data_IF_176538393838
#
_entry.id   IF_176538393838
#
_cell.length_a   1.000
_cell.length_b   1.000
_cell.length_c   1.000
_cell.angle_alpha   90.00
_cell.angle_beta   90.00
_cell.angle_gamma   90.00
#
_symmetry.space_group_name_H-M   'P 1'
#
loop_
_entity.id
_entity.type
_entity.pdbx_description
1 polymer ?
#
# COMPACT_ATOMS: atom_id res chain seq x y z
N UNK A 1 -19.96 25.55 -8.29
CA UNK A 1 -19.19 24.39 -8.34
C UNK A 1 -17.41 24.19 -8.24
N UNK A 2 -17.23 23.93 -7.25
CA UNK A 2 -15.82 23.41 -7.40
C UNK A 2 -15.32 22.45 -8.14
N UNK A 3 -14.54 21.97 -8.67
CA UNK A 3 -14.22 20.95 -9.51
C UNK A 3 -13.36 19.77 -8.49
N UNK A 4 -13.48 18.66 -8.46
CA UNK A 4 -12.93 17.75 -7.83
C UNK A 4 -11.49 18.31 -7.99
N UNK A 5 -10.07 18.13 -7.17
CA UNK A 5 -9.05 18.18 -7.37
C UNK A 5 -8.23 17.25 -7.05
N UNK A 6 -7.62 16.28 -8.35
CA UNK A 6 -7.03 15.13 -7.97
C UNK A 6 -5.64 15.11 -8.17
N UNK A 7 -5.02 16.66 -8.44
CA UNK A 7 -3.68 16.91 -8.38
C UNK A 7 -2.86 16.93 -6.74
N UNK A 8 -1.81 15.82 -7.13
CA UNK A 8 -0.37 16.17 -6.54
C UNK A 8 0.42 16.71 -6.58
N UNK A 9 -0.25 17.99 -7.71
CA UNK A 9 1.27 19.01 -7.50
C UNK A 9 1.90 19.48 -6.39
N UNK A 10 3.43 19.54 -6.18
CA UNK A 10 3.95 20.11 -4.74
C UNK A 10 3.90 19.36 -3.57
N UNK A 11 3.35 17.94 -3.49
CA UNK A 11 2.90 16.83 -2.73
C UNK A 11 4.07 16.21 -2.86
N UNK A 12 4.93 15.44 -1.52
CA UNK A 12 5.86 14.35 -1.70
C UNK A 12 4.81 13.33 -1.13
N UNK A 13 5.17 12.22 -1.65
CA UNK A 13 4.90 11.17 -1.62
C UNK A 13 5.84 9.96 -0.45
N UNK A 14 5.65 9.00 -0.17
CA UNK A 14 6.47 7.88 0.36
C UNK A 14 5.58 6.78 0.10
N UNK A 15 6.06 5.55 -1.27
CA UNK A 15 5.41 4.58 -1.37
C UNK A 15 6.69 3.34 -0.97
N UNK A 16 6.05 2.32 0.01
CA UNK A 16 6.93 1.29 -0.08
C UNK A 16 6.46 0.28 -0.44
N UNK A 17 7.52 -0.69 -0.80
CA UNK A 17 7.10 -2.17 -1.66
C UNK A 17 7.13 -1.31 -3.25
N UNK A 18 7.88 -0.09 -3.62
CA UNK A 18 7.31 0.83 -4.97
C UNK A 18 8.49 0.39 -6.12
N UNK A 19 9.36 -1.06 -5.92
CA UNK A 19 9.79 -1.68 -6.67
C UNK A 19 8.59 -2.25 -8.23
N UNK A 20 7.74 -2.33 -8.03
CA UNK A 20 6.99 -3.64 -8.60
C UNK A 20 4.97 -3.40 -8.50
N UNK A 21 4.86 -3.99 -9.11
CA UNK A 21 3.42 -4.52 -8.85
C UNK A 21 2.72 -2.94 -8.80
N UNK A 22 1.47 -3.17 -7.83
CA UNK A 22 0.74 -2.16 -7.25
C UNK A 22 1.63 -0.88 -6.81
N UNK A 23 2.56 -1.13 -5.71
CA UNK A 23 3.70 -0.18 -5.23
C UNK A 23 4.52 1.03 -6.31
N UNK A 24 5.24 0.23 -7.49
CA UNK A 24 5.52 0.92 -9.27
C UNK A 24 4.55 1.56 -9.79
N UNK A 25 3.29 0.80 -9.53
CA UNK A 25 1.92 1.59 -10.67
C UNK A 25 1.61 2.71 -9.86
N UNK A 26 1.46 2.73 -8.63
CA UNK A 26 1.25 3.70 -7.25
C UNK A 26 2.46 5.05 -7.67
N UNK A 27 3.43 4.92 -7.40
CA UNK A 27 4.72 5.49 -7.45
C UNK A 27 4.84 6.59 -8.89
N UNK A 28 4.70 5.94 -9.95
CA UNK A 28 4.42 6.44 -11.51
C UNK A 28 3.06 6.97 -11.63
N UNK A 29 1.98 6.63 -11.11
CA UNK A 29 0.89 7.81 -10.92
C UNK A 29 1.02 9.00 -10.16
N UNK A 30 1.15 8.62 -9.00
CA UNK A 30 1.36 10.00 -8.31
C UNK A 30 2.69 10.52 -8.82
N UNK A 31 3.69 10.11 -9.92
CA UNK A 31 4.39 11.22 -10.34
C UNK A 31 3.54 11.78 -11.89
N UNK A 32 2.62 11.06 -12.66
CA UNK A 32 1.97 11.75 -13.58
C UNK A 32 0.92 12.81 -12.86
N UNK A 33 0.52 12.05 -11.84
CA UNK A 33 -0.40 13.29 -10.90
C UNK A 33 0.14 14.70 -10.73
N UNK A 34 1.46 14.84 -10.39
CA UNK A 34 2.56 15.91 -9.92
C UNK A 34 3.14 16.02 -8.60
N UNK A 35 3.22 14.85 -8.04
CA UNK A 35 3.95 14.58 -6.92
C UNK A 35 5.77 14.24 -6.90
N UNK A 36 6.19 14.50 -6.11
CA UNK A 36 7.46 14.39 -5.49
C UNK A 36 7.43 12.95 -5.26
N UNK A 37 8.37 11.52 -5.30
CA UNK A 37 7.82 10.32 -4.97
C UNK A 37 9.43 9.80 -4.55
N UNK A 38 9.40 9.42 -2.99
CA UNK A 38 10.26 8.59 -2.33
C UNK A 38 9.74 7.13 -2.34
N UNK A 39 10.36 6.27 -2.96
CA UNK A 39 10.22 4.38 -3.10
C UNK A 39 11.22 3.92 -2.25
N UNK A 40 10.50 2.96 -1.55
CA UNK A 40 11.30 2.07 -0.75
C UNK A 40 11.09 0.33 -0.81
N UNK A 41 12.45 0.01 -1.16
CA UNK A 41 12.36 -1.55 -1.32
C UNK A 41 13.31 -1.80 -1.21
N UNK A 42 13.66 -3.26 -0.76
CA UNK A 42 15.00 -3.79 -0.22
C UNK A 42 15.87 -3.68 -1.14
N UNK A 43 16.29 -3.76 -2.36
CA UNK A 43 17.00 -4.03 -3.63
C UNK A 43 16.84 -2.45 -3.99
N UNK A 44 18.01 -1.82 -3.75
CA UNK A 44 18.25 -0.48 -4.80
C UNK A 44 18.65 -0.56 -6.37
N UNK A 45 18.63 -1.15 -6.99
CA UNK A 45 18.94 -1.19 -8.43
C UNK A 45 17.26 -1.45 -9.04
N UNK A 46 15.89 -2.18 -8.45
CA UNK A 46 14.82 -2.24 -9.10
C UNK A 46 14.38 -0.86 -8.80
N UNK A 47 14.66 -0.26 -7.74
CA UNK A 47 14.40 0.64 -7.07
C UNK A 47 14.23 2.31 -7.99
N UNK A 48 16.55 1.71 -8.70
CA UNK A 48 16.45 2.88 -9.12
C UNK A 48 15.84 2.69 -10.87
N UNK A 49 15.58 2.07 -10.88
CA UNK A 49 14.58 1.85 -12.45
C UNK A 49 13.67 2.35 -12.46
N UNK A 50 12.55 2.01 -11.68
CA UNK A 50 11.28 2.86 -10.85
C UNK A 50 11.91 4.44 -11.05
N UNK A 51 12.73 4.55 -10.33
CA UNK A 51 12.82 6.17 -10.05
C UNK A 51 13.57 7.28 -11.70
N UNK A 52 14.41 6.69 -12.40
CA UNK A 52 14.75 6.75 -13.82
C UNK A 52 13.07 7.37 -14.59
N UNK A 53 11.74 5.91 -14.46
CA UNK A 53 10.84 6.25 -15.01
C UNK A 53 9.87 7.47 -14.01
N UNK A 54 9.98 7.65 -12.89
CA UNK A 54 9.35 8.62 -12.43
C UNK A 54 10.40 10.05 -13.09
N UNK A 55 11.64 10.60 -12.91
CA UNK A 55 12.23 11.53 -13.89
C UNK A 55 11.63 11.76 -14.75
N UNK A 56 11.24 10.78 -15.91
CA UNK A 56 10.22 10.91 -17.11
C UNK A 56 9.06 12.18 -16.90
N UNK A 57 8.73 11.91 -16.21
CA UNK A 57 7.50 12.94 -15.37
C UNK A 57 7.87 14.12 -14.88
N UNK A 58 9.37 14.68 -14.61
CA UNK A 58 9.89 15.69 -14.51
C UNK A 58 9.51 16.00 -13.10
N UNK A 59 9.19 14.49 -12.29
CA UNK A 59 9.43 15.05 -10.80
C UNK A 59 10.73 14.31 -10.11
N UNK A 60 10.70 14.84 -9.03
CA UNK A 60 11.71 13.75 -8.06
C UNK A 60 11.77 13.08 -7.80
N UNK A 61 12.60 11.87 -7.93
CA UNK A 61 12.97 10.23 -7.01
C UNK A 61 13.82 10.44 -6.15
N UNK A 62 13.26 9.73 -5.43
CA UNK A 62 14.21 9.15 -4.13
C UNK A 62 14.36 7.35 -4.28
N UNK A 63 14.90 6.86 -4.39
CA UNK A 63 15.49 5.67 -3.94
C UNK A 63 15.76 5.23 -2.69
N UNK A 64 15.26 4.61 -2.03
CA UNK A 64 15.66 4.34 -0.44
C UNK A 64 15.81 2.73 -0.42
N UNK A 65 17.03 1.89 -0.37
CA UNK A 65 16.84 0.65 0.19
C UNK A 65 16.24 0.24 1.57
N UNK A 66 14.87 -0.31 2.11
CA UNK A 66 14.79 -0.39 3.24
C UNK A 66 13.66 -1.68 2.98
N UNK A 67 13.88 -1.99 4.24
CA UNK A 67 13.24 -3.66 5.04
C UNK A 67 11.97 -3.05 6.48
N UNK A 68 10.80 -2.56 5.34
CA UNK A 68 9.66 -2.03 6.69
C UNK A 68 9.58 -3.11 7.64
N UNK A 69 9.39 -3.90 7.46
CA UNK A 69 9.04 -5.18 9.17
C UNK A 69 10.42 -5.09 9.76
N UNK A 70 11.52 -4.80 9.75
CA UNK A 70 12.48 -3.78 10.45
C UNK A 70 12.31 -2.89 11.09
N UNK A 71 12.34 -2.89 12.17
CA UNK A 71 11.76 -1.58 13.39
C UNK A 71 13.17 -0.95 13.34
N UNK A 72 14.47 -0.92 13.23
CA UNK A 72 15.87 -0.20 12.96
C UNK A 72 15.30 0.53 12.00
N UNK A 73 15.16 0.04 11.28
CA UNK A 73 15.05 0.50 9.81
C UNK A 73 14.15 1.79 9.43
N UNK A 74 13.05 1.58 10.08
CA UNK A 74 12.04 2.61 9.51
C UNK A 74 12.52 3.70 9.98
N UNK A 75 13.57 4.23 10.89
CA UNK A 75 13.65 5.38 12.15
C UNK A 75 14.82 6.22 10.52
N UNK A 76 15.76 5.33 9.76
CA UNK A 76 16.42 5.74 8.77
C UNK A 76 15.76 6.33 7.24
N UNK A 77 14.79 5.60 7.07
CA UNK A 77 14.15 5.63 6.00
C UNK A 77 13.63 7.21 5.72
N UNK A 78 12.38 6.57 7.05
CA UNK A 78 12.10 8.52 7.16
C UNK A 78 12.94 9.73 7.23
N UNK A 79 13.92 9.40 7.88
CA UNK A 79 15.15 10.91 7.98
C UNK A 79 15.28 10.94 6.69
N UNK A 80 15.99 9.88 5.92
CA UNK A 80 16.40 9.82 4.53
C UNK A 80 15.24 10.91 3.58
N UNK A 81 13.64 10.77 3.84
CA UNK A 81 12.98 11.42 3.11
C UNK A 81 12.60 12.63 3.60
N UNK A 82 12.81 12.78 4.57
CA UNK A 82 12.83 14.08 5.45
C UNK A 82 13.91 14.82 5.24
N UNK A 83 14.75 14.79 5.20
CA UNK A 83 16.35 15.44 4.67
C UNK A 83 16.48 16.19 3.57
N UNK A 84 15.59 14.64 2.40
CA UNK A 84 15.64 15.46 1.10
C UNK A 84 14.61 16.31 0.99
N UNK A 85 13.32 15.94 0.99
CA UNK A 85 12.27 16.72 1.14
C UNK A 85 11.72 17.75 1.51
N UNK A 86 12.47 17.75 3.16
CA UNK A 86 11.73 18.62 3.77
C UNK A 86 10.38 18.27 4.42
N UNK A 87 9.52 17.37 3.80
CA UNK A 87 8.44 17.04 4.43
C UNK A 87 7.54 15.53 3.75
N UNK A 88 6.80 14.93 4.33
CA UNK A 88 6.05 13.83 3.69
C UNK A 88 4.78 14.17 3.84
N UNK A 89 3.89 14.49 2.59
CA UNK A 89 2.32 14.94 2.73
C UNK A 89 1.49 13.20 2.45
N UNK A 90 2.39 12.33 1.99
CA UNK A 90 1.44 11.16 1.29
C UNK A 90 2.16 9.77 1.83
N UNK A 91 2.03 9.19 2.79
CA UNK A 91 2.15 7.38 2.99
C UNK A 91 1.50 6.50 2.29
N UNK A 92 2.37 5.60 1.33
CA UNK A 92 1.61 4.21 1.10
C UNK A 92 2.25 2.93 1.79
N UNK A 93 1.59 2.80 2.44
CA UNK A 93 1.73 1.23 3.02
C UNK A 93 1.49 0.08 2.33
N UNK A 94 2.22 -0.44 1.35
CA UNK A 94 2.21 -1.22 0.24
C UNK A 94 3.38 -2.43 0.28
N UNK A 95 3.92 -2.42 0.84
CA UNK A 95 4.80 -3.64 1.13
C UNK A 95 4.26 -4.60 1.80
N UNK A 96 4.70 -5.88 1.41
CA UNK A 96 3.20 -6.89 2.34
C UNK A 96 4.43 -8.05 1.46
N UNK A 97 4.03 -9.34 2.27
CA UNK A 97 4.13 -10.50 1.74
C UNK A 97 3.07 -11.55 2.15
N UNK A 98 2.75 -12.91 1.36
CA UNK A 98 2.17 -13.97 1.50
C UNK A 98 3.64 -15.13 1.30
N UNK A 99 4.29 -15.76 1.76
CA UNK A 99 5.42 -16.34 1.20
C UNK A 99 4.70 -17.74 1.08
N UNK A 100 4.05 -18.05 1.65
CA UNK A 100 3.41 -19.42 1.51
C UNK A 100 1.78 -19.64 1.81
N UNK A 101 1.48 -20.95 1.27
CA UNK A 101 0.09 -21.48 1.96
C UNK A 101 0.29 -22.43 2.60
N UNK A 102 -0.16 -22.04 3.77
CA UNK A 102 -0.28 -22.79 4.96
C UNK A 102 -1.43 -23.36 5.48
N UNK A 103 -2.37 -24.16 6.11
CA UNK A 103 -3.52 -24.81 6.64
C UNK A 103 -2.82 -24.08 8.19
N UNK A 104 -4.11 -23.58 8.68
CA UNK A 104 -3.51 -23.21 10.36
C UNK A 104 -3.30 -23.99 11.53
N UNK A 105 -3.38 -25.18 10.94
CA UNK A 105 -2.94 -26.32 12.53
C UNK A 105 -1.29 -26.55 11.95
N UNK A 106 -0.90 -26.08 10.82
CA UNK A 106 0.53 -26.47 10.39
C UNK A 106 1.33 -25.31 10.84
N UNK A 107 0.45 -24.16 11.28
CA UNK A 107 1.20 -22.92 11.48
C UNK A 107 2.75 -22.40 12.01
N UNK A 108 3.36 -22.65 11.40
CA UNK A 108 4.88 -22.12 12.35
C UNK A 108 4.83 -21.00 13.09
N UNK A 109 5.60 -20.41 14.15
CA UNK A 109 5.77 -18.86 14.13
C UNK A 109 6.63 -18.21 13.82
N UNK A 110 7.39 -18.84 13.28
CA UNK A 110 8.62 -18.15 12.15
C UNK A 110 7.45 -17.26 10.67
N UNK A 111 6.67 -18.21 10.31
CA UNK A 111 5.83 -17.59 8.90
C UNK A 111 4.89 -16.79 9.75
N UNK A 112 4.24 -16.66 11.55
CA UNK A 112 3.26 -15.99 11.36
C UNK A 112 3.98 -14.52 12.22
N UNK A 113 5.23 -14.58 12.75
CA UNK A 113 6.37 -13.44 12.65
C UNK A 113 6.74 -12.68 11.19
N UNK A 114 7.29 -13.35 10.30
CA UNK A 114 6.89 -12.72 8.88
C UNK A 114 6.07 -12.16 8.66
N UNK A 115 4.96 -12.58 8.57
CA UNK A 115 3.66 -11.74 7.79
C UNK A 115 3.84 -10.58 8.64
N UNK A 116 3.40 -10.67 10.12
CA UNK A 116 2.72 -9.61 11.45
C UNK A 116 3.57 -8.44 11.38
N UNK A 117 4.81 -9.22 10.97
CA UNK A 117 5.96 -8.21 11.39
C UNK A 117 5.91 -7.10 10.10
N UNK A 118 5.77 -7.65 8.79
CA UNK A 118 6.18 -6.59 7.87
C UNK A 118 4.88 -6.26 7.32
N UNK A 119 3.44 -7.06 7.10
CA UNK A 119 2.03 -6.44 6.87
C UNK A 119 1.31 -5.36 7.81
N UNK A 120 1.82 -5.68 9.36
CA UNK A 120 1.15 -4.87 10.45
C UNK A 120 2.10 -3.96 10.63
N UNK A 121 2.74 -4.77 11.74
CA UNK A 121 4.11 -3.99 13.06
C UNK A 121 4.63 -3.29 12.35
N UNK A 122 5.31 -3.10 11.10
CA UNK A 122 6.19 -2.39 10.32
C UNK A 122 5.28 -1.55 9.73
N UNK A 123 3.97 -1.57 9.27
CA UNK A 123 3.03 -0.83 8.86
C UNK A 123 2.94 0.39 9.81
N UNK A 124 2.21 0.29 11.27
CA UNK A 124 2.08 0.70 12.33
C UNK A 124 3.17 1.63 12.66
N UNK A 125 4.27 1.38 12.75
CA UNK A 125 5.20 2.08 13.39
C UNK A 125 5.79 2.79 12.13
N UNK A 126 5.71 2.31 10.97
CA UNK A 126 6.11 3.72 10.04
C UNK A 126 4.82 4.47 10.05
N UNK A 127 3.69 4.47 9.83
CA UNK A 127 2.61 5.04 9.66
C UNK A 127 2.93 6.50 10.97
N UNK A 128 3.35 5.62 12.28
CA UNK A 128 3.47 6.50 13.26
C UNK A 128 4.55 7.71 13.15
N UNK A 129 5.74 6.95 12.75
CA UNK A 129 6.72 7.65 12.09
C UNK A 129 6.71 8.98 11.66
N UNK A 130 6.00 8.94 10.41
CA UNK A 130 5.45 9.60 9.50
C UNK A 130 4.68 10.41 9.93
N UNK A 131 3.00 9.95 10.68
CA UNK A 131 2.11 11.20 11.38
C UNK A 131 3.33 12.13 12.35
N UNK A 132 3.94 11.90 12.89
CA UNK A 132 4.99 12.94 13.16
C UNK A 132 5.53 13.50 12.64
N UNK A 133 5.96 13.92 11.55
CA UNK A 133 6.10 14.69 10.69
C UNK A 133 4.95 15.48 9.95
N UNK A 134 4.31 14.97 9.25
CA UNK A 134 2.60 15.23 8.60
C UNK A 134 2.10 16.15 9.97
N UNK A 135 1.83 15.87 11.42
CA UNK A 135 1.30 16.43 12.35
C UNK A 135 1.84 18.04 12.18
N UNK A 136 3.37 18.13 12.26
CA UNK A 136 4.29 19.36 12.46
C UNK A 136 4.39 20.56 10.66
N UNK A 137 3.74 20.01 10.18
CA UNK A 137 3.39 20.08 8.41
C UNK A 137 2.25 20.33 7.94
N UNK A 138 0.96 20.42 8.74
CA UNK A 138 -0.27 20.64 8.25
C UNK A 138 -1.08 19.57 8.09
N UNK A 139 -0.50 18.38 8.25
CA UNK A 139 -1.38 17.50 8.08
C UNK A 139 -1.21 16.39 7.21
N UNK A 140 -2.19 15.57 6.45
CA UNK A 140 -1.91 14.19 5.24
C UNK A 140 -2.25 13.31 5.05
N UNK A 141 -1.83 12.44 4.32
CA UNK A 141 -3.03 10.99 3.98
C UNK A 141 -1.83 10.26 3.97
N UNK A 142 -2.40 8.80 4.83
CA UNK A 142 -2.34 7.57 4.47
C UNK A 142 -2.61 6.29 4.41
N UNK A 143 -1.95 5.80 3.07
CA UNK A 143 -2.95 4.86 2.27
C UNK A 143 -2.63 3.45 2.79
N UNK A 144 -3.35 2.43 3.21
CA UNK A 144 -2.61 1.17 3.58
C UNK A 144 -3.26 0.64 2.29
N UNK A 145 -2.52 -0.90 2.17
CA UNK A 145 -2.61 -2.11 1.22
C UNK A 145 -3.19 -2.98 2.33
N UNK A 146 -4.63 -2.76 2.41
CA UNK A 146 -5.06 -3.75 2.95
C UNK A 146 -5.64 -5.34 1.55
N UNK A 147 -6.79 -5.85 1.87
CA UNK A 147 -7.03 -6.86 0.95
C UNK A 147 -8.48 -7.49 0.97
N UNK A 148 -9.05 -7.83 -0.19
CA UNK A 148 -10.42 -8.49 -0.15
C UNK A 148 -10.33 -9.67 0.77
N UNK A 149 -9.51 -10.40 1.57
CA UNK A 149 -9.21 -11.16 2.17
C UNK A 149 -9.38 -10.46 3.96
N UNK A 150 -9.15 -9.45 4.02
CA UNK A 150 -9.78 -8.69 5.76
C UNK A 150 -11.00 -9.06 5.56
N UNK A 151 -12.30 -8.81 4.93
CA UNK A 151 -13.59 -9.10 4.82
C UNK A 151 -14.23 -10.32 3.94
N UNK A 152 -13.51 -11.12 3.72
CA UNK A 152 -13.78 -12.49 3.60
C UNK A 152 -12.42 -13.62 3.89
N UNK A 153 -12.83 -14.85 4.40
CA UNK A 153 -11.47 -15.79 4.24
C UNK A 153 -11.20 -16.83 3.23
N UNK A 154 -9.93 -17.05 3.33
CA UNK A 154 -9.40 -17.68 1.93
C UNK A 154 -8.98 -18.50 2.87
N UNK A 155 -9.18 -20.18 2.46
CA UNK A 155 -8.50 -21.25 2.92
C UNK A 155 -6.90 -21.03 2.44
N UNK A 156 -5.98 -21.56 3.39
CA UNK A 156 -4.37 -21.91 3.33
C UNK A 156 -3.57 -20.55 3.59
N UNK A 157 -4.59 -19.20 3.51
CA UNK A 157 -3.76 -17.76 3.81
C UNK A 157 -3.95 -17.43 4.95
N UNK A 158 -4.55 -17.87 6.15
CA UNK A 158 -5.20 -17.23 7.64
C UNK A 158 -4.34 -16.18 8.11
N UNK A 159 -2.41 -16.28 8.39
CA UNK A 159 -1.98 -15.45 8.74
C UNK A 159 -2.27 -14.44 7.87
N UNK A 160 -2.29 -14.07 6.67
CA UNK A 160 -2.24 -13.22 5.57
C UNK A 160 -3.34 -12.35 5.61
N UNK A 161 -4.53 -13.41 6.10
CA UNK A 161 -5.53 -12.37 6.09
C UNK A 161 -6.11 -12.09 7.89
N UNK A 162 -5.38 -12.53 8.18
CA UNK A 162 -6.03 -12.09 10.07
C UNK A 162 -5.00 -10.58 10.01
N UNK A 163 -3.92 -10.42 9.00
CA UNK A 163 -2.92 -9.65 8.93
C UNK A 163 -3.69 -8.52 8.39
N UNK A 164 -4.42 -8.35 7.28
CA UNK A 164 -5.19 -7.72 6.86
C UNK A 164 -6.55 -7.17 7.45
N UNK A 165 -7.12 -8.04 7.54
CA UNK A 165 -8.35 -7.56 8.84
C UNK A 165 -7.71 -6.83 9.83
N UNK A 166 -6.32 -6.91 10.50
CA UNK A 166 -6.27 -6.19 11.74
C UNK A 166 -5.24 -4.95 11.42
N UNK A 167 -4.68 -4.86 9.89
CA UNK A 167 -4.68 -3.51 9.29
C UNK A 167 -5.66 -2.55 8.74
N UNK A 168 -6.72 -3.46 8.67
CA UNK A 168 -8.19 -2.62 8.60
C UNK A 168 -8.85 -1.77 9.41
N UNK A 169 -8.76 -2.50 10.57
CA UNK A 169 -9.08 -2.44 12.09
C UNK A 169 -8.25 -0.98 12.33
N UNK A 170 -6.52 -0.99 12.02
CA UNK A 170 -5.64 -0.21 12.48
C UNK A 170 -5.74 0.62 11.49
N UNK A 171 -6.27 0.97 10.79
CA UNK A 171 -7.08 2.26 9.67
C UNK A 171 -7.47 3.12 9.99
N UNK A 172 -9.25 2.51 10.96
CA UNK A 172 -10.26 3.16 11.43
C UNK A 172 -9.30 3.70 12.72
N UNK A 173 -8.97 2.85 13.47
CA UNK A 173 -8.35 3.77 15.17
C UNK A 173 -7.19 4.82 14.77
N UNK A 174 -6.14 5.07 13.74
CA UNK A 174 -5.14 5.61 13.29
C UNK A 174 -6.07 6.87 12.45
N UNK A 175 -7.06 6.62 11.89
CA UNK A 175 -7.78 8.23 11.20
C UNK A 175 -8.58 8.59 12.56
N UNK A 176 -9.13 7.66 13.23
CA UNK A 176 -9.64 8.92 14.60
C UNK A 176 -8.64 9.45 15.55
N UNK A 177 -7.81 9.07 15.60
CA UNK A 177 -6.84 9.23 17.13
C UNK A 177 -6.14 10.46 16.02
N UNK A 178 -6.07 10.36 14.52
CA UNK A 178 -4.58 11.72 13.95
C UNK A 178 -5.57 12.61 13.06
N UNK A 179 -6.86 12.48 13.40
CA UNK A 179 -8.01 13.56 13.17
C UNK A 179 -7.60 14.86 13.41
N UNK A 180 -8.06 14.89 14.86
CA UNK A 180 -7.10 16.25 15.09
C UNK A 180 -5.52 17.24 14.67
N UNK A 181 -5.04 15.98 13.90
CA UNK A 181 -4.05 16.43 13.41
C UNK A 181 -3.88 16.90 11.72
N UNK A 182 -5.19 16.74 11.14
CA UNK A 182 -5.36 16.84 9.67
C UNK A 182 -4.84 15.89 8.90
N UNK A 183 -4.98 14.54 9.83
CA UNK A 183 -4.49 13.40 8.90
C UNK A 183 -5.37 12.64 8.59
N UNK A 184 -5.32 12.53 7.45
CA UNK A 184 -6.68 11.31 7.27
C UNK A 184 -6.11 9.69 6.68
N UNK A 185 -6.84 8.79 7.32
CA UNK A 185 -5.98 7.89 7.18
C UNK A 185 -6.77 6.61 6.66
N UNK A 186 -6.64 5.74 5.19
CA UNK A 186 -7.58 5.48 4.33
C UNK A 186 -7.14 4.02 3.96
N UNK A 187 -7.70 3.08 3.79
CA UNK A 187 -7.23 1.49 3.19
C UNK A 187 -7.55 1.20 1.96
N UNK A 188 -6.94 0.57 0.76
CA UNK A 188 -7.29 0.14 -0.38
C UNK A 188 -7.35 -1.24 -0.37
N UNK A 189 -8.59 -2.25 -0.40
CA UNK A 189 -8.30 -3.48 -0.68
C UNK A 189 -8.60 -3.86 -2.06
N UNK A 190 -7.25 -4.45 -2.37
CA UNK A 190 -7.60 -4.91 -3.96
C UNK A 190 -8.09 -6.96 -3.74
N UNK A 191 -8.63 -7.05 -4.60
CA UNK A 191 -9.07 -8.13 -5.41
C UNK A 191 -7.76 -8.79 -5.73
N UNK A 192 -7.67 -9.89 -6.17
CA UNK A 192 -6.72 -10.40 -7.23
C UNK A 192 -5.98 -9.69 -8.43
N UNK A 193 -5.23 -8.96 -8.02
CA UNK A 193 -4.21 -8.11 -9.03
C UNK A 193 -2.78 -9.11 -9.77
N UNK A 194 -2.75 -9.00 -10.93
CA UNK A 194 -1.32 -9.31 -11.78
C UNK A 194 0.04 -8.64 -11.05
N UNK A 195 0.53 -9.65 -10.07
CA UNK A 195 1.57 -8.99 -9.37
C UNK A 195 2.57 -10.54 -8.78
N UNK A 196 3.58 -9.88 -8.65
CA UNK A 196 4.40 -11.41 -8.70
C UNK A 196 3.45 -12.07 -7.03
N UNK A 197 2.96 -11.52 -6.15
CA UNK A 197 2.90 -11.94 -4.77
C UNK A 197 1.13 -12.42 -5.10
N UNK A 198 0.49 -12.20 -6.23
CA UNK A 198 -1.42 -12.68 -6.84
C UNK A 198 -0.64 -14.23 -8.01
N UNK A 199 0.46 -13.73 -8.38
CA UNK A 199 0.43 -14.37 -9.89
C UNK A 199 0.98 -15.86 -8.94
N UNK A 200 1.98 -16.05 -7.72
CA UNK A 200 2.42 -16.80 -7.85
C UNK A 200 1.63 -17.93 -6.50
N UNK A 201 0.27 -17.41 -6.46
CA UNK A 201 -0.48 -18.23 -5.88
C UNK A 201 -0.91 -19.21 -6.92
N UNK A 202 -1.50 -18.68 -8.25
CA UNK A 202 -1.45 -19.51 -9.48
C UNK A 202 -0.43 -20.32 -10.30
N UNK A 203 0.80 -20.18 -10.14
CA UNK A 203 2.03 -20.89 -9.63
C UNK A 203 1.86 -22.23 -9.24
N UNK A 204 2.09 -21.80 -8.07
CA UNK A 204 1.68 -23.37 -7.33
C UNK A 204 -0.08 -23.79 -7.32
N UNK A 205 -0.96 -23.80 -8.01
CA UNK A 205 -2.39 -24.21 -7.93
C UNK A 205 -2.58 -23.42 -9.32
N UNK A 206 -2.11 -24.27 -10.24
CA UNK A 206 -2.78 -24.04 -11.72
C UNK A 206 -4.27 -24.23 -12.36
N UNK A 207 -4.76 -25.46 -11.67
CA UNK A 207 -6.23 -25.60 -11.89
C UNK A 207 -7.16 -24.98 -11.11
N UNK A 208 -6.27 -23.98 -9.98
CA UNK A 208 -7.63 -22.99 -9.32
C UNK A 208 -7.19 -21.49 -9.92
N UNK A 209 -6.66 -21.27 -10.84
CA UNK A 209 -6.78 -19.99 -12.01
C UNK A 209 -8.36 -19.46 -12.57
N UNK A 210 -8.80 -20.73 -12.99
CA UNK A 210 -9.98 -20.45 -14.24
C UNK A 210 -11.03 -20.57 -12.88
N UNK A 211 -11.10 -21.64 -11.93
CA UNK A 211 -12.08 -21.70 -11.07
C UNK A 211 -11.94 -19.93 -10.38
N UNK A 212 -10.97 -19.69 -10.08
CA UNK A 212 -11.03 -18.22 -9.21
C UNK A 212 -11.76 -17.14 -10.55
N UNK A 213 -11.26 -17.04 -11.53
CA UNK A 213 -11.58 -16.16 -12.19
C UNK A 213 -12.85 -16.40 -12.73
N UNK A 214 -13.39 -17.37 -12.65
CA UNK A 214 -15.19 -17.42 -12.63
C UNK A 214 -15.94 -17.19 -11.41
N UNK A 215 -15.30 -17.04 -10.51
CA UNK A 215 -15.70 -15.78 -9.25
C UNK A 215 -15.73 -14.55 -9.19
N UNK A 216 -15.30 -13.77 -10.27
CA UNK A 216 -15.00 -12.85 -10.27
C UNK A 216 -16.09 -12.22 -11.65
N UNK A 217 -16.99 -11.53 -10.87
CA UNK A 217 -18.20 -11.03 -11.80
C UNK A 217 -17.20 -10.09 -12.86
N UNK A 218 -16.14 -9.64 -12.76
CA UNK A 218 -16.09 -8.82 -14.23
C UNK A 218 -14.82 -9.79 -14.90
N UNK A 219 -14.93 -11.40 -14.83
CA UNK A 219 -14.26 -12.26 -15.72
C UNK A 219 -12.97 -12.07 -15.46
N UNK A 220 -12.38 -11.50 -14.78
CA UNK A 220 -10.45 -11.37 -15.13
C UNK A 220 -10.04 -11.17 -13.96
N UNK A 221 -8.51 -11.38 -13.58
CA UNK A 221 -7.54 -10.64 -12.67
C UNK A 221 -7.33 -9.21 -13.37
N UNK A 222 -7.14 -8.49 -11.98
CA UNK A 222 -7.14 -7.01 -12.38
C UNK A 222 -5.47 -6.90 -12.21
N UNK A 223 -4.94 -5.46 -12.94
CA UNK A 223 -3.96 -4.96 -13.10
C UNK A 223 -3.44 -3.50 -12.22
N UNK A 224 -2.32 -3.85 -11.89
CA UNK A 224 -1.54 -2.83 -10.80
C UNK A 224 -2.09 -0.99 -11.32
N UNK A 225 -2.55 -0.99 -12.39
CA UNK A 225 -2.99 0.28 -13.10
C UNK A 225 -3.95 0.64 -12.63
N UNK A 226 -5.11 -0.46 -12.48
CA UNK A 226 -6.67 -0.15 -12.00
C UNK A 226 -6.41 0.44 -10.77
N UNK A 227 -5.43 -0.31 -9.90
CA UNK A 227 -5.72 0.25 -8.05
C UNK A 227 -5.13 2.32 -8.45
N UNK A 228 -4.39 2.49 -9.28
CA UNK A 228 -4.09 4.04 -9.54
C UNK A 228 -4.71 4.97 -8.91
N UNK A 229 -6.08 4.94 -10.14
CA UNK A 229 -7.27 6.25 -9.75
C UNK A 229 -7.53 5.86 -7.86
N UNK A 230 -7.42 4.79 -7.76
CA UNK A 230 -8.32 5.00 -5.92
C UNK A 230 -7.25 5.42 -5.45
N UNK A 231 -6.15 5.14 -5.65
CA UNK A 231 -5.05 5.46 -4.69
C UNK A 231 -4.89 7.36 -5.11
N UNK A 232 -4.54 7.81 -6.11
CA UNK A 232 -4.91 9.10 -6.81
C UNK A 232 -5.96 10.03 -6.10
N UNK A 233 -6.96 9.53 -6.15
CA UNK A 233 -8.24 9.87 -4.84
C UNK A 233 -8.14 9.91 -3.69
N UNK A 234 -8.12 8.93 -3.16
CA UNK A 234 -7.48 8.63 -1.50
C UNK A 234 -6.20 9.68 -1.11
N UNK A 235 -5.35 9.89 -2.29
CA UNK A 235 -3.96 10.80 -1.87
C UNK A 235 -4.36 12.51 -1.95
N UNK A 236 -5.35 12.52 -2.86
CA UNK A 236 -5.71 14.02 -3.39
C UNK A 236 -6.92 14.82 -2.44
N UNK A 237 -6.77 15.96 -2.36
CA UNK A 237 -8.25 17.20 -2.12
C UNK A 237 -9.30 16.32 -2.23
N UNK A 238 -9.67 15.44 -3.48
CA UNK A 238 -11.10 15.14 -3.68
C UNK A 238 -11.41 14.29 -3.03
N UNK A 239 -10.65 13.70 -1.88
CA UNK A 239 -11.24 12.94 -0.55
C UNK A 239 -10.69 13.71 0.61
N UNK A 240 -10.72 14.70 0.81
CA UNK A 240 -10.80 15.64 1.65
C UNK A 240 -12.02 15.63 2.89
N UNK A 241 -12.81 15.00 2.59
CA UNK A 241 -14.03 14.37 3.81
C UNK A 241 -14.13 12.68 3.81
N UNK A 242 -13.04 11.84 3.41
CA UNK A 242 -13.08 10.68 3.44
C UNK A 242 -11.67 10.38 4.14
N UNK A 243 -11.99 9.71 5.82
CA UNK A 243 -11.06 8.96 6.29
C UNK A 243 -11.68 7.62 7.32
N UNK A 244 -10.67 7.11 7.37
CA UNK A 244 -11.18 5.24 8.08
C UNK A 244 -11.94 4.58 7.18
N UNK A 245 -11.72 5.02 5.76
CA UNK A 245 -12.27 4.15 5.27
C UNK A 245 -11.83 3.01 4.27
N UNK A 246 -12.26 2.17 3.61
CA UNK A 246 -11.26 0.85 3.20
C UNK A 246 -12.02 0.70 1.94
N UNK A 247 -11.48 1.53 1.08
CA UNK A 247 -12.17 1.27 -0.80
C UNK A 247 -11.71 -0.05 -1.10
N UNK A 248 -12.86 -0.98 -1.78
CA UNK A 248 -12.19 -2.10 -2.51
C UNK A 248 -12.55 -2.05 -3.92
N UNK A 249 -10.92 -3.22 -4.63
CA UNK A 249 -11.03 -2.73 -5.94
C UNK A 249 -10.92 -4.26 -6.55
N UNK A 250 -11.84 -4.77 -6.81
CA UNK A 250 -11.49 -6.21 -6.38
C UNK A 250 -12.65 -7.08 -7.68
N UNK A 251 -12.75 -6.34 -9.05
CA UNK A 251 -13.47 -6.51 -9.83
C UNK A 251 -14.80 -7.35 -9.54
N UNK A 252 -15.69 -6.83 -8.68
CA UNK A 252 -16.93 -7.59 -7.66
C UNK A 252 -16.58 -9.00 -6.87
N UNK A 253 -15.21 -9.31 -6.70
CA UNK A 253 -15.12 -10.71 -5.96
C UNK A 253 -15.79 -10.80 -4.46
N UNK A 254 -16.15 -10.01 -3.67
CA UNK A 254 -17.03 -9.58 -2.63
C UNK A 254 -18.28 -9.83 -2.68
N UNK A 255 -18.72 -9.10 -3.85
CA UNK A 255 -20.31 -9.74 -3.74
C UNK A 255 -21.00 -11.26 -4.23
N UNK A 256 -19.99 -11.34 -4.22
CA UNK A 256 -20.48 -13.39 -4.49
C UNK A 256 -19.41 -14.19 -3.45
#
# INVERSE_FOLDING_TARGET
MTKPDFSLKGKVALVTGGSRGIGKATALGFASAGADVAIASRKLPDLEEVAAEIRRWGRKALPVPAHVGRLEEIKGLVNTVYQEFGKIDILVNNAGTSPAICPMLDLEERLWDLIMNLNLKGVIFLSQAVARIMKEHGGGTIINISSVTAFRHETNIGVYSISKAALTMATRIMAQEWAEYDIRVNAIAPGHIHTRLGDSIFESLPDYKDEFIKRVPLGRIGDPDEIVGAMIYLASNASSYVTGETIVVDGGTLTT
#
